data_IF_849978796508
#
_entry.id   IF_849978796508
#
_cell.length_a   1.000
_cell.length_b   1.000
_cell.length_c   1.000
_cell.angle_alpha   90.00
_cell.angle_beta   90.00
_cell.angle_gamma   90.00
#
_symmetry.space_group_name_H-M   'P 1'
#
loop_
_entity.id
_entity.type
_entity.pdbx_description
1 polymer ?
#
# COMPACT_ATOMS: atom_id res chain seq x y z
N UNK A 1 -35.17 18.49 -50.73
CA UNK A 1 -34.65 17.79 -50.86
C UNK A 1 -34.30 16.40 -49.64
N UNK A 2 -35.02 15.44 -51.07
CA UNK A 2 -35.17 14.13 -50.01
C UNK A 2 -33.70 13.09 -49.81
N UNK A 3 -32.92 13.11 -48.59
CA UNK A 3 -31.67 12.80 -48.58
C UNK A 3 -32.07 11.12 -48.89
N UNK A 4 -31.58 10.40 -49.64
CA UNK A 4 -31.32 9.00 -49.94
C UNK A 4 -31.11 8.32 -48.90
N UNK A 5 -32.22 7.62 -48.57
CA UNK A 5 -31.95 6.77 -47.22
C UNK A 5 -30.68 6.00 -47.18
N UNK A 6 -29.86 5.59 -48.46
CA UNK A 6 -28.72 4.94 -48.06
C UNK A 6 -27.71 5.58 -47.36
N UNK A 7 -27.35 6.99 -47.60
CA UNK A 7 -26.47 7.89 -47.03
C UNK A 7 -26.75 7.89 -45.47
N UNK A 8 -28.16 7.83 -45.31
CA UNK A 8 -28.11 7.91 -43.63
C UNK A 8 -27.67 6.68 -42.70
N UNK A 9 -27.62 5.69 -43.02
CA UNK A 9 -27.21 4.42 -42.96
C UNK A 9 -25.74 4.56 -42.94
N UNK A 10 -24.95 4.80 -43.81
CA UNK A 10 -23.38 5.19 -43.74
C UNK A 10 -22.95 6.06 -43.22
N UNK A 11 -23.92 7.14 -42.80
CA UNK A 11 -23.04 8.00 -41.88
C UNK A 11 -22.87 7.67 -40.03
N UNK A 12 -24.09 6.87 -39.82
CA UNK A 12 -24.52 5.67 -38.51
C UNK A 12 -23.51 4.98 -38.25
N UNK A 13 -22.83 4.57 -39.10
CA UNK A 13 -21.47 3.47 -39.67
C UNK A 13 -20.06 4.12 -38.86
N UNK A 14 -19.97 5.49 -39.55
CA UNK A 14 -18.81 5.79 -39.75
C UNK A 14 -18.73 6.81 -37.55
N UNK A 15 -20.17 7.33 -37.51
CA UNK A 15 -19.84 7.56 -36.29
C UNK A 15 -19.73 7.05 -34.98
N UNK A 16 -20.15 5.29 -35.67
CA UNK A 16 -19.45 4.31 -34.87
C UNK A 16 -18.28 4.00 -34.88
N UNK A 17 -17.65 3.94 -36.28
CA UNK A 17 -16.12 4.01 -36.21
C UNK A 17 -15.37 5.19 -36.10
N UNK A 18 -15.90 6.10 -35.73
CA UNK A 18 -15.21 7.02 -34.78
C UNK A 18 -14.68 6.21 -33.56
N UNK A 19 -13.42 6.03 -33.73
CA UNK A 19 -13.00 5.41 -32.03
C UNK A 19 -13.26 6.52 -30.78
N UNK A 20 -13.46 6.07 -29.87
CA UNK A 20 -13.72 6.15 -28.79
C UNK A 20 -12.27 7.17 -28.05
N UNK A 21 -11.82 7.19 -29.14
CA UNK A 21 -10.24 7.91 -29.10
C UNK A 21 -10.45 9.60 -28.11
N UNK A 22 -11.11 9.85 -27.08
CA UNK A 22 -11.53 11.47 -27.42
C UNK A 22 -11.61 10.80 -25.99
N UNK A 23 -11.64 9.54 -25.02
CA UNK A 23 -11.36 9.35 -24.06
C UNK A 23 -9.57 9.37 -23.76
N UNK A 24 -8.79 9.11 -24.43
CA UNK A 24 -7.12 9.20 -24.03
C UNK A 24 -7.28 10.53 -24.05
N UNK A 25 -7.70 11.62 -24.99
CA UNK A 25 -7.29 13.08 -24.92
C UNK A 25 -8.21 13.68 -23.40
N UNK A 26 -8.56 13.12 -22.53
CA UNK A 26 -8.85 13.90 -21.53
C UNK A 26 -7.84 14.27 -20.05
N UNK A 27 -7.84 15.13 -19.68
CA UNK A 27 -6.79 14.59 -18.50
C UNK A 27 -6.98 14.15 -17.68
N UNK A 28 -6.37 12.82 -17.27
CA UNK A 28 -6.70 11.69 -16.25
C UNK A 28 -6.17 12.52 -14.94
N UNK A 29 -5.03 13.44 -14.90
CA UNK A 29 -4.44 14.20 -13.77
C UNK A 29 -4.96 14.05 -12.62
N UNK A 30 -6.05 14.92 -13.01
CA UNK A 30 -7.21 15.22 -11.62
C UNK A 30 -7.32 13.54 -11.07
N UNK A 31 -7.75 12.49 -11.84
CA UNK A 31 -8.52 11.47 -11.19
C UNK A 31 -7.13 10.48 -10.45
N UNK A 32 -6.10 10.91 -11.72
CA UNK A 32 -4.70 9.67 -11.02
C UNK A 32 -3.81 10.45 -9.79
N UNK A 33 -4.48 12.54 -9.54
CA UNK A 33 -3.66 12.57 -8.54
C UNK A 33 -4.50 12.60 -7.43
N UNK A 34 -5.55 12.67 -7.77
CA UNK A 34 -6.69 11.94 -6.14
C UNK A 34 -6.38 10.31 -5.78
N UNK A 35 -6.29 9.65 -7.00
CA UNK A 35 -6.32 8.32 -6.73
C UNK A 35 -5.12 8.52 -5.64
N UNK A 36 -3.77 8.87 -6.41
CA UNK A 36 -2.35 8.39 -5.93
C UNK A 36 -2.74 9.62 -4.34
N UNK A 37 -3.14 10.53 -4.23
CA UNK A 37 -3.33 11.54 -3.02
C UNK A 37 -3.69 10.26 -1.84
N UNK A 38 -5.08 9.45 -2.45
CA UNK A 38 -5.51 8.73 -0.92
C UNK A 38 -4.68 7.34 -1.11
N UNK A 39 -4.35 6.40 -2.08
CA UNK A 39 -3.34 5.20 -2.43
C UNK A 39 -2.45 5.88 -1.36
N UNK A 40 -1.08 6.82 -2.04
CA UNK A 40 -0.07 6.93 -1.51
C UNK A 40 0.04 7.70 -0.16
N UNK A 41 -0.86 8.60 0.43
CA UNK A 41 -1.04 9.24 1.56
C UNK A 41 -2.12 9.26 3.12
N UNK A 42 -2.85 8.45 2.77
CA UNK A 42 -4.42 8.08 3.56
C UNK A 42 -4.33 6.34 3.81
N UNK A 43 -3.98 5.42 2.74
CA UNK A 43 -4.26 4.57 3.75
C UNK A 43 -2.76 3.77 3.80
N UNK A 44 -1.54 4.55 3.65
CA UNK A 44 -0.42 3.77 4.64
C UNK A 44 -0.21 4.72 6.13
N UNK A 45 -0.71 5.74 6.37
CA UNK A 45 -1.49 6.07 7.14
C UNK A 45 -2.68 5.48 8.08
N UNK A 46 -3.42 5.29 7.70
CA UNK A 46 -4.78 5.03 7.96
C UNK A 46 -3.60 3.18 9.18
N UNK A 47 -3.34 2.52 7.91
CA UNK A 47 -2.33 1.48 8.44
C UNK A 47 -1.45 1.34 9.65
N UNK A 48 -0.89 2.52 9.09
CA UNK A 48 0.34 2.71 10.26
C UNK A 48 -0.64 2.69 11.91
N UNK A 49 -1.44 3.77 12.06
CA UNK A 49 -2.57 3.95 13.07
C UNK A 49 -3.33 2.93 13.59
N UNK A 50 -3.89 1.88 12.86
CA UNK A 50 -4.86 0.75 13.03
C UNK A 50 -3.81 -0.45 13.60
N UNK A 51 -2.45 -0.28 12.93
CA UNK A 51 -1.62 -1.05 13.11
C UNK A 51 -1.30 -0.99 14.87
N UNK A 52 -0.84 0.30 15.25
CA UNK A 52 -0.47 0.95 16.40
C UNK A 52 -1.68 0.78 17.44
N UNK A 53 -2.46 1.02 17.22
CA UNK A 53 -4.24 0.90 17.83
C UNK A 53 -4.05 -0.69 18.57
N UNK A 54 -3.95 -1.22 17.36
CA UNK A 54 -3.78 -2.73 18.20
C UNK A 54 -2.61 -3.49 18.60
N UNK A 55 -1.46 -2.93 18.55
CA UNK A 55 -0.42 -3.03 19.90
C UNK A 55 -1.07 -2.87 21.43
N UNK A 56 -1.44 -1.42 21.18
CA UNK A 56 -2.23 -0.71 22.64
C UNK A 56 -2.99 -2.20 23.11
N UNK A 57 -4.30 -2.44 22.08
CA UNK A 57 -5.16 -2.89 22.50
C UNK A 57 -4.72 -4.61 23.07
N UNK A 58 -3.25 -4.84 22.52
CA UNK A 58 -2.56 -6.28 22.53
C UNK A 58 -1.91 -6.17 24.47
N UNK A 59 -1.51 -4.94 24.16
CA UNK A 59 -1.06 -4.99 25.40
C UNK A 59 -1.76 -4.89 26.95
N UNK A 60 -2.85 -4.39 26.98
CA UNK A 60 -3.99 -4.19 27.71
C UNK A 60 -4.70 -5.50 27.82
N UNK A 61 -4.12 -6.41 27.04
CA UNK A 61 -4.84 -7.62 26.75
C UNK A 61 -4.41 -8.84 27.71
N UNK A 62 -2.73 -8.27 27.67
CA UNK A 62 -2.19 -9.35 28.39
C UNK A 62 -2.10 -8.63 30.15
N UNK A 63 -1.99 -7.79 30.10
CA UNK A 63 -2.30 -7.20 31.57
C UNK A 63 -3.05 -7.70 32.45
N UNK A 64 -4.55 -7.63 31.40
CA UNK A 64 -5.75 -7.94 32.10
C UNK A 64 -5.83 -9.49 32.31
N UNK A 65 -4.96 -10.28 31.41
CA UNK A 65 -4.54 -11.83 31.73
C UNK A 65 -4.06 -12.26 33.26
N UNK A 66 -2.77 -11.57 33.20
CA UNK A 66 -1.61 -11.17 34.58
C UNK A 66 -2.82 -11.29 35.69
N UNK A 67 -4.03 -10.24 35.72
CA UNK A 67 -4.44 -9.75 37.10
C UNK A 67 -5.68 -10.41 37.51
N UNK A 68 -5.62 -11.53 36.39
CA UNK A 68 -6.96 -12.69 36.86
C UNK A 68 -6.17 -14.07 36.94
N UNK A 69 -5.09 -13.94 36.84
CA UNK A 69 -4.42 -15.92 37.16
C UNK A 69 -4.68 -16.35 38.80
N UNK A 70 -5.59 -15.22 39.52
CA UNK A 70 -5.22 -16.27 41.25
C UNK A 70 -6.44 -16.93 41.35
N UNK A 71 -7.46 -17.16 40.43
CA UNK A 71 -8.60 -18.26 40.51
C UNK A 71 -8.66 -19.36 39.89
N UNK A 72 -8.68 -20.38 39.88
CA UNK A 72 -8.28 -21.66 39.14
C UNK A 72 -9.23 -21.73 37.93
N UNK A 73 -10.59 -20.97 37.94
CA UNK A 73 -11.75 -21.00 36.89
C UNK A 73 -11.40 -19.73 36.08
N UNK A 74 -10.35 -18.50 36.95
CA UNK A 74 -10.08 -17.53 36.29
C UNK A 74 -8.71 -18.16 34.91
N UNK A 75 -7.91 -18.70 35.70
CA UNK A 75 -6.86 -19.27 35.13
C UNK A 75 -7.05 -20.45 33.84
N UNK A 76 -8.04 -21.11 33.50
CA UNK A 76 -8.53 -21.11 32.71
C UNK A 76 -9.02 -20.37 31.17
N UNK A 77 -9.85 -19.23 31.87
CA UNK A 77 -10.57 -18.21 30.67
C UNK A 77 -9.14 -17.28 30.57
N UNK A 78 -8.36 -16.87 31.44
CA UNK A 78 -7.44 -16.48 31.16
C UNK A 78 -6.26 -17.24 29.98
N UNK A 79 -5.86 -18.26 30.64
CA UNK A 79 -5.18 -19.16 29.06
C UNK A 79 -5.83 -18.95 27.79
N UNK A 80 -7.02 -19.38 27.72
CA UNK A 80 -7.92 -18.77 26.40
C UNK A 80 -7.68 -17.55 25.38
N UNK A 81 -7.93 -16.44 26.57
CA UNK A 81 -7.31 -15.41 26.17
C UNK A 81 -6.48 -15.01 25.64
N UNK A 82 -5.14 -15.62 26.64
CA UNK A 82 -3.65 -15.56 26.08
C UNK A 82 -3.82 -15.98 24.71
N UNK A 83 -4.00 -17.18 24.41
CA UNK A 83 -4.10 -17.81 23.23
C UNK A 83 -4.66 -16.83 22.05
N UNK A 84 -6.12 -16.00 22.09
CA UNK A 84 -6.59 -15.12 21.41
C UNK A 84 -5.91 -13.87 21.47
N UNK A 85 -4.90 -13.34 22.24
CA UNK A 85 -4.34 -12.52 22.25
C UNK A 85 -2.86 -12.79 21.23
N UNK A 86 -2.40 -13.92 21.72
CA UNK A 86 -1.23 -14.68 20.48
C UNK A 86 -1.42 -14.60 19.15
N UNK A 87 -2.36 -14.96 18.78
CA UNK A 87 -3.17 -15.29 17.42
C UNK A 87 -3.35 -14.25 16.85
N UNK A 88 -3.74 -12.75 17.38
CA UNK A 88 -4.10 -11.50 16.91
C UNK A 88 -2.79 -10.86 17.19
N UNK A 89 -1.24 -11.34 17.74
CA UNK A 89 -0.03 -10.73 17.59
C UNK A 89 0.51 -11.40 15.91
N UNK A 90 0.22 -12.81 15.95
CA UNK A 90 0.74 -13.87 14.75
C UNK A 90 0.33 -13.08 13.52
N UNK A 91 -1.03 -12.51 13.78
CA UNK A 91 -1.39 -11.76 12.20
C UNK A 91 -1.41 -11.26 11.94
N UNK A 92 -1.02 -9.55 12.95
CA UNK A 92 -0.15 -8.99 12.70
C UNK A 92 0.91 -8.64 12.24
N UNK A 93 1.93 -9.19 12.65
CA UNK A 93 3.05 -9.85 12.47
C UNK A 93 3.21 -10.41 10.65
N UNK A 94 2.48 -11.28 10.57
CA UNK A 94 2.48 -12.12 9.30
C UNK A 94 2.09 -11.08 8.56
N UNK A 95 1.12 -9.79 8.55
CA UNK A 95 0.28 -9.32 7.80
C UNK A 95 1.89 -8.22 7.05
N UNK A 96 2.88 -7.50 8.29
CA UNK A 96 3.53 -6.54 7.66
C UNK A 96 5.08 -7.76 6.92
N UNK A 97 5.15 -8.35 7.48
CA UNK A 97 6.19 -9.92 6.82
C UNK A 97 5.73 -9.75 4.99
N UNK A 98 4.41 -10.28 5.46
CA UNK A 98 3.83 -10.60 3.86
C UNK A 98 3.64 -9.22 3.19
N UNK A 99 3.16 -8.09 3.76
CA UNK A 99 3.39 -6.91 3.19
C UNK A 99 4.80 -6.19 2.61
N UNK A 100 6.17 -6.45 2.99
CA UNK A 100 7.42 -6.58 2.74
C UNK A 100 8.37 -7.52 1.90
N UNK A 101 7.33 -9.06 1.63
CA UNK A 101 7.34 -10.02 0.76
C UNK A 101 6.94 -9.33 -0.50
N UNK A 102 5.39 -9.00 -0.43
CA UNK A 102 4.89 -8.34 -1.79
C UNK A 102 5.39 -7.06 -2.36
N UNK A 103 6.24 -6.14 -1.78
CA UNK A 103 7.03 -4.94 -1.79
C UNK A 103 8.26 -5.58 -3.13
N UNK A 104 8.61 -6.89 -2.55
CA UNK A 104 9.87 -7.18 -2.75
C UNK A 104 10.27 -8.16 -4.13
N UNK A 105 8.95 -8.81 -4.38
CA UNK A 105 8.45 -9.66 -5.27
C UNK A 105 7.76 -8.79 -6.39
N UNK A 106 7.51 -6.94 -6.43
CA UNK A 106 6.53 -6.83 -7.44
C UNK A 106 7.43 -5.22 -7.75
N UNK A 107 8.55 -5.61 -6.79
CA UNK A 107 9.83 -4.68 -6.74
C UNK A 107 9.03 -2.50 -6.66
N UNK A 108 8.25 -2.85 -5.52
CA UNK A 108 7.62 -1.57 -4.76
C UNK A 108 8.56 -0.78 -3.68
N UNK A 109 10.02 -1.43 -3.91
CA UNK A 109 10.75 -0.96 -2.53
C UNK A 109 11.21 0.69 -3.56
N UNK A 110 10.20 2.04 -3.04
CA UNK A 110 10.37 2.79 -3.90
C UNK A 110 11.17 3.69 -2.49
N UNK A 111 11.43 3.17 -2.12
CA UNK A 111 12.86 3.93 -1.00
C UNK A 111 14.45 4.17 -1.74
N UNK A 112 13.76 4.85 -2.85
CA UNK A 112 14.80 5.87 -3.12
C UNK A 112 15.85 6.65 -2.30
N UNK A 113 16.84 5.74 -1.57
CA UNK A 113 18.47 6.14 -1.32
C UNK A 113 18.67 5.44 -2.10
N UNK A 114 19.10 5.49 -3.63
CA UNK A 114 20.27 5.07 -4.31
C UNK A 114 21.52 4.82 -3.33
N UNK A 115 21.95 4.37 -2.85
CA UNK A 115 23.26 4.18 -2.38
C UNK A 115 23.75 4.11 -3.77
N UNK A 116 24.55 5.21 -4.37
CA UNK A 116 25.08 5.48 -5.60
C UNK A 116 26.06 5.26 -4.35
N UNK A 117 27.53 3.96 -4.85
CA UNK A 117 28.29 4.31 -4.66
C UNK A 117 29.19 5.39 -4.04
N UNK A 118 29.66 6.42 -3.15
CA UNK A 118 30.45 7.34 -3.16
C UNK A 118 31.50 7.21 -3.32
N UNK A 119 32.01 6.96 -4.78
CA UNK A 119 33.28 6.78 -4.80
C UNK A 119 34.09 8.13 -4.55
N UNK A 120 34.62 8.01 -2.50
CA UNK A 120 35.31 9.34 -2.30
C UNK A 120 36.38 9.73 -3.29
N UNK A 121 35.97 11.04 -3.62
CA UNK A 121 36.46 11.42 -4.30
C UNK A 121 38.38 11.25 -4.21
N UNK A 122 39.11 10.71 -5.00
CA UNK A 122 40.56 10.74 -5.22
C UNK A 122 40.77 12.25 -5.84
N UNK A 123 40.36 13.28 -5.22
CA UNK A 123 40.74 14.67 -5.77
C UNK A 123 41.17 15.56 -5.13
N UNK A 124 42.65 15.47 -4.20
CA UNK A 124 43.23 15.60 -3.48
C UNK A 124 44.66 15.29 -3.70
N UNK A 125 45.22 14.28 -4.06
CA UNK A 125 46.66 13.81 -3.58
C UNK A 125 47.81 13.81 -4.37
N UNK A 126 47.67 13.48 -5.31
CA UNK A 126 48.76 13.00 -6.77
C UNK A 126 48.77 14.29 -7.88
N UNK A 127 48.76 15.46 -7.02
CA UNK A 127 50.21 16.59 -6.53
C UNK A 127 51.48 15.72 -7.14
N UNK A 128 51.59 15.02 -7.76
CA UNK A 128 53.34 14.26 -7.92
C UNK A 128 53.37 13.63 -9.67
N UNK A 129 52.44 13.79 -10.87
CA UNK A 129 53.15 13.88 -11.69
C UNK A 129 53.02 14.32 -13.62
N UNK A 130 53.00 15.99 -13.13
CA UNK A 130 52.78 16.70 -14.54
C UNK A 130 53.51 17.76 -13.84
#
# INVERSE_FOLDING_TARGET
MSFPLKTTWSLLLVLLATPISFIGAQNTAWIDNFANGLLVNVLPLLVTLLSAFAVVYFVWGVVLFIAQTSNEQAREDGKQRMIWGLVALFVLVSVWGLVVLLQTIIGADGASTPYAPQTSYINLQDNYLS
#
